data_IF_052748333584
#
_entry.id   IF_052748333584
#
_cell.length_a   1.000
_cell.length_b   1.000
_cell.length_c   1.000
_cell.angle_alpha   90.00
_cell.angle_beta   90.00
_cell.angle_gamma   90.00
#
_symmetry.space_group_name_H-M   'P 1'
#
loop_
_entity.id
_entity.type
_entity.pdbx_description
1 polymer ?
#
# COMPACT_ATOMS: atom_id res chain seq x y z
N UNK A 1 -18.06 -23.54 12.45
CA UNK A 1 -16.73 -23.98 12.62
C UNK A 1 -16.44 -23.55 13.76
N UNK A 2 -15.20 -24.07 14.74
CA UNK A 2 -14.94 -23.70 15.48
C UNK A 2 -14.03 -22.40 15.55
N UNK A 3 -14.30 -21.23 16.74
CA UNK A 3 -13.81 -20.52 16.70
C UNK A 3 -12.09 -20.27 16.52
N UNK A 4 -11.22 -19.71 15.39
CA UNK A 4 -10.10 -19.36 15.40
C UNK A 4 -9.19 -19.37 16.94
N UNK A 5 -8.65 -19.93 17.29
CA UNK A 5 -7.59 -19.17 18.60
C UNK A 5 -6.83 -17.95 17.87
N UNK A 6 -6.00 -17.10 18.85
CA UNK A 6 -5.22 -16.39 19.14
C UNK A 6 -4.21 -16.88 18.03
N UNK A 7 -3.49 -18.12 18.64
CA UNK A 7 -2.58 -19.01 18.07
C UNK A 7 -2.19 -18.96 16.72
N UNK A 8 -3.64 -19.53 16.33
CA UNK A 8 -4.55 -20.37 14.99
C UNK A 8 -4.15 -19.10 14.15
N UNK A 9 -4.57 -17.77 14.68
CA UNK A 9 -4.61 -16.87 13.73
C UNK A 9 -3.03 -16.30 13.40
N UNK A 10 -2.38 -15.80 14.32
CA UNK A 10 -1.41 -15.81 14.22
C UNK A 10 -0.29 -16.84 13.54
N UNK A 11 -0.20 -17.88 13.50
CA UNK A 11 0.54 -18.93 12.39
C UNK A 11 -0.63 -18.30 11.37
N UNK A 12 -1.62 -18.31 10.89
CA UNK A 12 -1.90 -18.22 10.02
C UNK A 12 -1.86 -16.72 9.27
N UNK A 13 -1.22 -16.10 10.05
CA UNK A 13 -0.73 -14.57 9.59
C UNK A 13 0.37 -14.89 9.02
N UNK A 14 1.55 -15.77 9.44
CA UNK A 14 2.82 -15.96 8.94
C UNK A 14 2.85 -16.63 8.00
N UNK A 15 2.23 -17.56 8.02
CA UNK A 15 1.78 -18.60 6.50
C UNK A 15 1.84 -17.46 5.63
N UNK A 16 0.57 -16.88 5.48
CA UNK A 16 0.04 -15.41 4.25
C UNK A 16 1.05 -14.72 4.19
N UNK A 17 2.09 -14.30 4.35
CA UNK A 17 3.26 -13.23 4.59
C UNK A 17 3.96 -14.26 3.92
N UNK A 18 4.69 -15.51 4.44
CA UNK A 18 5.27 -16.93 4.11
C UNK A 18 5.42 -16.70 2.40
N UNK A 19 4.14 -16.92 2.02
CA UNK A 19 3.28 -17.47 0.34
C UNK A 19 3.09 -15.89 -0.39
N UNK A 20 3.06 -15.09 0.39
CA UNK A 20 3.10 -13.98 -0.23
C UNK A 20 4.11 -13.68 -0.81
N UNK A 21 5.55 -13.97 0.41
CA UNK A 21 6.52 -13.57 -0.60
C UNK A 21 7.54 -14.76 -1.57
N UNK A 22 7.00 -15.15 -0.94
CA UNK A 22 7.48 -16.64 -2.44
C UNK A 22 6.33 -15.89 -3.44
N UNK A 23 4.98 -15.60 -3.99
CA UNK A 23 4.55 -14.71 -4.98
C UNK A 23 5.32 -13.65 -5.19
N UNK A 24 4.75 -12.55 -4.78
CA UNK A 24 6.25 -11.78 -5.04
C UNK A 24 7.22 -11.29 -4.14
N UNK A 25 8.20 -11.90 -5.15
CA UNK A 25 9.80 -11.89 -4.87
C UNK A 25 10.19 -10.31 -5.11
N UNK A 26 9.64 -9.51 -5.64
CA UNK A 26 9.60 -7.88 -5.94
C UNK A 26 8.94 -6.95 -4.90
N UNK A 27 8.94 -7.38 -3.95
CA UNK A 27 8.35 -6.39 -3.31
C UNK A 27 9.39 -5.68 -2.51
N UNK A 28 8.65 -3.94 -1.72
CA UNK A 28 9.28 -3.09 -1.53
C UNK A 28 8.71 -2.15 -2.54
N UNK A 29 9.27 -0.79 -1.81
CA UNK A 29 8.47 0.75 -2.70
C UNK A 29 9.54 0.52 -4.00
N UNK A 30 8.36 1.17 -4.71
CA UNK A 30 8.27 1.21 -6.28
C UNK A 30 8.74 2.57 -6.49
N UNK A 31 8.66 3.78 -5.71
CA UNK A 31 9.60 5.16 -5.40
C UNK A 31 11.12 5.30 -5.66
N UNK A 32 11.43 5.62 -6.60
CA UNK A 32 12.94 5.67 -6.41
C UNK A 32 13.54 7.06 -5.67
N UNK A 33 14.51 6.65 -4.91
CA UNK A 33 14.89 7.95 -3.61
C UNK A 33 16.49 7.04 -2.95
N UNK A 34 17.34 8.31 -3.01
CA UNK A 34 18.72 7.66 -2.58
C UNK A 34 19.14 8.13 -1.07
N UNK A 35 17.78 8.68 -0.46
CA UNK A 35 18.11 9.35 1.07
C UNK A 35 16.27 9.77 1.60
N UNK A 36 16.58 9.49 3.28
CA UNK A 36 14.90 9.67 3.82
C UNK A 36 14.24 11.18 3.33
N UNK A 37 14.96 11.99 3.17
CA UNK A 37 14.10 12.84 2.55
C UNK A 37 13.59 12.95 1.29
N UNK A 38 14.27 12.75 0.49
CA UNK A 38 13.52 12.20 -1.15
C UNK A 38 12.30 11.34 -1.44
N UNK A 39 12.43 9.86 -0.07
CA UNK A 39 11.55 9.40 -0.16
C UNK A 39 10.23 9.63 0.53
N UNK A 40 10.71 10.75 0.99
CA UNK A 40 9.23 11.76 1.96
C UNK A 40 8.51 12.47 0.82
N UNK A 41 9.97 13.23 -0.06
CA UNK A 41 9.20 14.18 -0.91
C UNK A 41 8.40 13.12 -1.71
N UNK A 42 8.84 12.10 -2.52
CA UNK A 42 8.29 11.56 -3.45
C UNK A 42 6.81 10.76 -3.15
N UNK A 43 6.81 10.36 -1.76
CA UNK A 43 5.44 10.00 -0.97
C UNK A 43 4.58 10.88 -0.80
N UNK A 44 5.25 12.36 -0.44
CA UNK A 44 4.16 13.54 -0.98
C UNK A 44 3.66 13.49 -2.36
N UNK A 45 4.81 13.53 -3.28
CA UNK A 45 4.55 13.44 -4.82
C UNK A 45 3.35 12.53 -5.47
N UNK A 46 3.43 10.97 -4.53
CA UNK A 46 2.57 10.02 -5.14
C UNK A 46 1.18 10.41 -4.48
N UNK A 47 0.88 11.24 -4.07
CA UNK A 47 -0.10 11.41 -3.51
C UNK A 47 -1.31 11.63 -4.72
N UNK A 48 -2.50 10.36 -4.91
CA UNK A 48 -3.06 10.84 -6.27
C UNK A 48 -2.32 10.60 -7.88
N UNK A 49 -0.93 10.35 -7.73
CA UNK A 49 -0.70 10.14 -8.75
C UNK A 49 0.44 8.20 -9.02
N UNK A 50 0.38 8.07 -10.53
CA UNK A 50 1.16 6.83 -10.57
C UNK A 50 2.72 6.51 -9.90
N UNK A 51 3.58 5.74 -9.82
CA UNK A 51 4.50 5.80 -9.01
C UNK A 51 5.19 6.09 -10.19
N UNK A 52 4.92 5.13 -11.39
CA UNK A 52 6.41 5.49 -12.59
C UNK A 52 6.27 6.81 -13.09
N UNK A 53 5.26 7.97 -12.89
CA UNK A 53 5.32 9.40 -12.97
C UNK A 53 5.50 10.14 -12.24
N UNK A 54 6.03 10.03 -10.85
CA UNK A 54 6.71 10.32 -10.00
C UNK A 54 8.12 10.01 -10.11
N UNK A 55 8.13 9.04 -10.16
CA UNK A 55 9.57 8.67 -10.55
C UNK A 55 9.84 9.43 -11.68
N UNK A 56 9.48 9.44 -12.88
CA UNK A 56 9.92 10.43 -14.03
C UNK A 56 10.17 11.55 -13.51
N UNK A 57 9.11 12.12 -12.92
CA UNK A 57 10.13 13.93 -12.37
C UNK A 57 10.86 14.00 -11.21
N UNK A 58 11.29 12.86 -10.56
CA UNK A 58 12.16 12.84 -9.13
C UNK A 58 13.30 12.24 -9.62
N UNK A 59 13.65 11.88 -10.72
CA UNK A 59 15.08 11.59 -11.25
C UNK A 59 15.46 12.87 -11.64
N UNK A 60 14.85 14.16 -11.98
CA UNK A 60 15.26 15.28 -12.38
C UNK A 60 15.39 16.32 -11.44
N UNK A 61 14.44 16.23 -10.52
CA UNK A 61 13.52 16.78 -9.31
C UNK A 61 15.34 17.09 -7.91
N UNK A 62 15.62 15.27 -8.04
CA UNK A 62 16.82 15.00 -6.94
C UNK A 62 18.14 15.77 -7.27
N UNK A 63 18.44 15.49 -8.94
CA UNK A 63 19.57 16.29 -8.85
C UNK A 63 19.74 17.77 -9.13
N UNK A 64 18.11 18.50 -9.14
CA UNK A 64 18.52 19.75 -8.85
C UNK A 64 18.15 20.32 -7.41
N UNK A 65 17.52 19.71 -6.65
CA UNK A 65 17.17 19.80 -5.02
C UNK A 65 18.02 18.43 -4.10
N UNK A 66 18.73 18.87 -4.03
CA UNK A 66 19.41 17.77 -2.92
C UNK A 66 18.88 17.95 -0.61
N UNK A 67 18.49 19.04 -0.63
CA UNK A 67 17.70 18.98 0.66
C UNK A 67 16.79 19.80 0.34
N UNK A 68 16.25 19.88 2.32
CA UNK A 68 14.94 21.45 2.32
C UNK A 68 15.72 22.41 2.06
N UNK A 69 16.85 23.25 2.30
CA UNK A 69 17.22 23.99 2.37
C UNK A 69 16.58 24.24 0.32
N UNK A 70 17.24 23.72 -0.10
CA UNK A 70 16.94 24.18 -2.31
C UNK A 70 15.65 24.12 -2.28
N UNK A 71 14.81 23.53 -1.42
CA UNK A 71 13.27 23.65 -1.93
C UNK A 71 12.76 25.24 -1.45
N UNK A 72 13.72 25.46 -0.46
CA UNK A 72 12.71 26.86 0.33
C UNK A 72 13.72 27.91 -0.91
N UNK A 73 14.94 27.47 -1.56
CA UNK A 73 15.74 28.91 -1.84
C UNK A 73 15.01 28.92 -3.75
N UNK A 74 14.38 28.27 -4.10
CA UNK A 74 13.63 28.25 -5.54
C UNK A 74 12.47 28.89 -5.55
N UNK A 75 12.01 29.71 -6.76
CA UNK A 75 10.96 30.43 -6.90
C UNK A 75 9.95 29.54 -6.59
N UNK A 76 9.14 29.81 -6.18
CA UNK A 76 7.12 28.88 -6.44
C UNK A 76 6.95 28.67 -7.01
N UNK A 77 7.03 29.00 -8.36
CA UNK A 77 6.56 28.94 -9.63
C UNK A 77 7.72 28.12 -10.44
N UNK A 78 8.86 28.14 -10.00
CA UNK A 78 9.92 27.05 -10.90
C UNK A 78 9.23 25.63 -10.23
N UNK A 79 9.78 25.90 -8.35
CA UNK A 79 9.01 24.53 -8.00
C UNK A 79 7.91 24.05 -8.75
N UNK A 80 7.11 24.23 -8.42
CA UNK A 80 5.52 24.12 -9.86
C UNK A 80 5.44 23.24 -10.78
N UNK A 81 6.13 24.25 -11.48
CA UNK A 81 6.39 23.93 -13.23
C UNK A 81 7.12 22.23 -13.27
N UNK A 82 8.19 22.22 -11.70
CA UNK A 82 9.02 21.16 -12.21
C UNK A 82 8.21 19.66 -11.76
N UNK A 83 7.21 20.19 -10.76
CA UNK A 83 6.44 19.28 -10.09
C UNK A 83 5.23 18.80 -11.01
N UNK A 84 5.02 19.65 -11.88
CA UNK A 84 3.49 19.42 -12.38
C UNK A 84 3.00 17.88 -12.93
N UNK A 85 3.82 17.44 -13.35
CA UNK A 85 3.44 16.46 -14.36
C UNK A 85 3.02 15.35 -12.94
N UNK A 86 2.78 15.09 -11.66
CA UNK A 86 2.51 14.39 -10.58
C UNK A 86 0.71 15.14 -10.50
N UNK A 87 0.02 16.22 -11.05
CA UNK A 87 -1.30 16.50 -10.58
C UNK A 87 -1.40 16.89 -9.24
N UNK A 88 -1.80 18.29 -9.10
CA UNK A 88 -1.81 18.59 -7.80
C UNK A 88 -1.06 19.86 -7.40
N UNK A 89 -0.20 20.10 -8.21
CA UNK A 89 1.21 20.42 -8.10
C UNK A 89 1.40 21.25 -7.20
N UNK A 90 0.53 22.55 -7.19
CA UNK A 90 -0.03 23.87 -6.19
C UNK A 90 0.47 23.21 -4.71
N UNK A 91 -0.64 22.53 -4.47
CA UNK A 91 -0.97 21.81 -3.05
C UNK A 91 0.72 21.18 -2.52
N UNK A 92 1.20 20.42 -3.23
CA UNK A 92 2.15 19.63 -3.45
C UNK A 92 3.59 20.09 -3.06
N UNK A 93 3.73 21.40 -4.16
CA UNK A 93 4.83 22.44 -3.97
C UNK A 93 4.98 22.62 -2.41
N UNK A 94 3.19 23.41 -2.24
CA UNK A 94 3.11 24.19 -0.63
C UNK A 94 3.87 22.86 0.62
N UNK A 95 3.37 21.96 0.59
CA UNK A 95 3.56 20.92 0.93
C UNK A 95 4.80 20.80 1.88
N UNK A 96 5.63 20.73 0.11
CA UNK A 96 6.90 19.96 -0.06
C UNK A 96 7.90 21.49 0.78
N UNK A 97 7.35 22.41 0.78
CA UNK A 97 8.15 23.58 1.09
C UNK A 97 8.19 23.98 2.95
N UNK A 98 6.64 23.77 2.68
CA UNK A 98 6.52 24.06 4.98
C UNK A 98 7.23 22.68 5.52
N UNK A 99 7.04 21.73 4.50
CA UNK A 99 7.82 20.02 5.25
C UNK A 99 9.41 20.49 5.71
N UNK A 100 9.76 21.34 4.55
CA UNK A 100 11.10 21.43 4.68
C UNK A 100 12.02 22.95 5.22
N UNK A 101 10.96 23.53 5.70
CA UNK A 101 11.30 24.69 6.12
C UNK A 101 10.65 24.23 7.96
N UNK A 102 9.94 23.43 8.49
CA UNK A 102 9.65 22.94 9.48
C UNK A 102 11.32 21.66 9.76
N UNK A 103 11.40 21.06 8.54
CA UNK A 103 12.63 20.04 9.07
C UNK A 103 14.15 21.09 9.22
N UNK A 104 14.30 22.88 8.82
CA UNK A 104 15.43 23.35 8.93
C UNK A 104 15.43 23.76 10.35
N UNK A 105 14.16 24.33 10.77
CA UNK A 105 13.96 24.76 11.97
C UNK A 105 13.78 24.65 13.02
N UNK A 106 13.37 23.38 12.88
CA UNK A 106 12.84 21.62 13.81
C UNK A 106 13.49 21.37 14.38
N UNK A 107 14.29 20.87 12.99
CA UNK A 107 15.31 19.22 13.40
C UNK A 107 16.77 19.53 12.67
N UNK A 108 17.02 20.79 12.41
CA UNK A 108 18.36 21.21 12.11
C UNK A 108 18.78 20.65 10.31
N UNK A 109 17.80 20.90 9.78
CA UNK A 109 18.13 20.21 8.60
C UNK A 109 17.91 18.44 8.12
N UNK A 110 17.79 17.89 9.24
CA UNK A 110 17.70 16.74 8.96
C UNK A 110 16.45 15.95 9.44
N UNK A 111 15.75 14.89 8.53
CA UNK A 111 14.44 14.33 8.50
C UNK A 111 14.24 13.58 9.78
N UNK A 112 13.26 13.51 10.77
CA UNK A 112 13.28 13.09 12.31
C UNK A 112 12.73 11.86 11.60
N UNK A 113 13.39 10.61 12.66
CA UNK A 113 13.13 9.23 12.65
C UNK A 113 12.00 8.72 13.42
N UNK A 114 11.14 9.69 13.66
CA UNK A 114 10.45 8.77 14.38
C UNK A 114 8.80 8.88 14.51
N UNK A 115 7.77 8.41 14.58
CA UNK A 115 6.35 8.68 14.16
C UNK A 115 5.75 10.00 14.58
N UNK A 116 6.09 10.54 15.47
CA UNK A 116 6.22 12.23 16.36
C UNK A 116 6.61 13.04 14.98
N UNK A 117 7.69 12.77 15.16
CA UNK A 117 8.58 13.96 14.34
C UNK A 117 8.16 14.15 12.94
N UNK A 118 8.03 13.01 12.35
CA UNK A 118 7.39 12.93 10.88
C UNK A 118 6.04 13.37 11.08
N UNK A 119 5.24 12.52 11.82
CA UNK A 119 3.58 13.51 11.84
C UNK A 119 3.27 15.00 12.44
N UNK A 120 4.62 15.25 12.81
CA UNK A 120 4.44 17.13 13.13
C UNK A 120 4.75 17.75 12.15
N UNK A 121 5.18 17.10 10.74
CA UNK A 121 5.84 17.83 9.29
C UNK A 121 4.21 17.76 8.75
N UNK A 122 4.21 19.27 8.19
CA UNK A 122 3.16 19.78 7.39
C UNK A 122 2.83 18.55 6.27
N UNK A 123 1.56 17.81 6.29
CA UNK A 123 0.88 17.34 5.58
C UNK A 123 1.82 15.66 5.19
N UNK A 124 2.33 15.24 6.50
CA UNK A 124 2.54 14.39 6.79
C UNK A 124 1.83 13.70 7.65
N UNK A 125 0.93 12.32 7.26
CA UNK A 125 0.01 11.48 7.94
C UNK A 125 0.68 10.41 8.52
N UNK A 126 0.03 9.50 9.31
CA UNK A 126 1.07 8.47 9.61
C UNK A 126 1.07 7.42 8.52
N UNK A 127 0.53 7.34 7.37
CA UNK A 127 0.67 6.17 6.77
C UNK A 127 2.35 6.90 5.87
N UNK A 128 2.18 8.04 5.48
CA UNK A 128 3.50 8.30 5.00
C UNK A 128 4.75 8.46 6.00
N UNK A 129 4.70 8.84 7.07
CA UNK A 129 5.75 8.53 8.11
C UNK A 129 5.68 6.86 8.22
N UNK A 130 4.92 6.32 7.99
CA UNK A 130 5.16 4.65 8.23
C UNK A 130 6.02 4.47 7.22
N UNK A 131 5.76 4.37 6.01
CA UNK A 131 6.27 4.57 4.95
C UNK A 131 8.11 4.88 5.03
N UNK A 132 8.21 6.03 5.58
CA UNK A 132 9.64 6.57 5.55
C UNK A 132 10.22 5.80 6.58
N UNK A 133 9.90 5.88 7.57
CA UNK A 133 10.29 4.69 8.55
C UNK A 133 11.06 3.93 8.18
N UNK A 134 9.63 2.70 7.64
CA UNK A 134 10.17 1.28 7.10
C UNK A 134 11.00 1.28 6.29
N UNK A 135 11.16 2.19 5.10
CA UNK A 135 11.90 2.37 4.06
C UNK A 135 13.16 2.31 4.16
N UNK A 136 13.07 4.12 4.78
CA UNK A 136 14.72 5.07 4.81
C UNK A 136 15.41 5.06 5.93
N UNK A 137 14.43 4.17 7.09
CA UNK A 137 15.40 4.41 8.25
C UNK A 137 15.10 2.69 8.85
N UNK A 138 14.38 2.16 8.50
CA UNK A 138 14.38 0.86 9.46
C UNK A 138 13.76 0.12 10.33
N UNK A 139 13.30 1.47 10.74
CA UNK A 139 12.10 0.96 11.78
C UNK A 139 10.77 0.39 11.28
N UNK A 140 10.64 -0.84 11.86
CA UNK A 140 9.48 -1.41 11.96
C UNK A 140 8.38 -0.52 11.80
N UNK A 141 7.56 -0.40 10.49
CA UNK A 141 6.04 0.00 10.60
C UNK A 141 5.43 -0.15 9.80
N UNK A 142 3.78 -0.11 10.00
CA UNK A 142 2.75 -0.69 9.51
C UNK A 142 1.94 0.30 9.13
N UNK A 143 2.44 0.58 7.30
CA UNK A 143 1.69 1.64 6.40
C UNK A 143 -0.02 1.22 5.79
N UNK A 144 -0.78 1.44 6.54
CA UNK A 144 -2.16 1.56 6.05
C UNK A 144 -2.62 1.94 5.02
N UNK A 145 -2.88 1.26 3.80
CA UNK A 145 -3.68 1.90 2.45
C UNK A 145 -5.01 1.44 2.56
N UNK A 146 -5.88 1.40 1.92
CA UNK A 146 -6.85 1.07 1.02
C UNK A 146 -6.51 -0.01 0.49
N UNK A 147 -5.90 -0.94 0.21
CA UNK A 147 -5.26 -2.57 -0.16
C UNK A 147 -4.88 -2.99 0.91
N UNK A 148 -4.22 -2.42 1.72
CA UNK A 148 -4.01 -3.38 3.21
C UNK A 148 -5.03 -4.11 3.95
N UNK A 149 -5.86 -2.49 3.57
CA UNK A 149 -7.11 -2.53 4.88
C UNK A 149 -7.80 -3.45 3.97
N UNK A 150 -8.57 -3.58 3.04
CA UNK A 150 -9.49 -4.58 2.08
C UNK A 150 -8.83 -5.79 2.40
N UNK A 151 -7.25 -5.88 1.88
CA UNK A 151 -6.80 -7.54 1.80
C UNK A 151 -6.37 -8.06 3.70
N UNK A 152 -6.52 -7.68 4.49
CA UNK A 152 -6.32 -7.61 6.03
C UNK A 152 -7.92 -8.05 6.09
N UNK A 153 -9.13 -7.31 6.14
CA UNK A 153 -10.50 -7.25 6.08
C UNK A 153 -11.01 -8.76 5.62
N UNK A 154 -10.68 -9.12 4.62
CA UNK A 154 -11.02 -10.43 3.66
C UNK A 154 -10.33 -11.41 4.24
N UNK A 155 -8.91 -11.47 5.12
CA UNK A 155 -7.96 -12.39 5.50
C UNK A 155 -8.67 -12.71 6.88
N UNK A 156 -9.72 -11.67 7.24
CA UNK A 156 -9.55 -11.56 8.83
C UNK A 156 -8.74 -11.82 9.70
N UNK A 157 -7.90 -10.81 9.18
CA UNK A 157 -6.68 -10.49 10.29
C UNK A 157 -6.97 -9.15 11.08
N UNK A 158 -8.28 -8.29 11.06
CA UNK A 158 -8.50 -7.43 11.66
C UNK A 158 -8.98 -7.85 12.73
N UNK A 159 -9.55 -7.22 14.00
CA UNK A 159 -10.53 -6.97 14.98
C UNK A 159 -11.62 -6.47 14.60
N UNK A 160 -12.73 -6.94 15.27
CA UNK A 160 -14.07 -6.65 15.08
C UNK A 160 -14.43 -4.79 15.04
N UNK A 161 -13.50 -4.45 15.97
CA UNK A 161 -13.33 -2.49 16.03
C UNK A 161 -13.05 -2.04 14.54
N UNK A 162 -11.79 -2.84 13.99
CA UNK A 162 -10.84 -2.32 12.66
C UNK A 162 -11.96 -2.45 11.95
N UNK A 163 -12.14 -3.86 11.49
CA UNK A 163 -13.80 -4.08 10.51
C UNK A 163 -14.88 -3.48 10.51
N UNK A 164 -14.96 -2.95 11.63
CA UNK A 164 -16.23 -2.16 11.84
C UNK A 164 -15.88 -0.94 11.06
N UNK A 165 -15.51 -0.10 12.31
CA UNK A 165 -14.84 1.56 11.62
C UNK A 165 -14.17 1.92 10.80
N UNK A 166 -13.24 0.57 9.91
CA UNK A 166 -12.68 0.72 8.74
C UNK A 166 -11.53 2.14 9.04
N UNK A 167 -11.03 2.50 10.67
CA UNK A 167 -9.92 3.03 10.98
C UNK A 167 -8.63 2.51 10.50
N UNK A 168 -7.84 3.09 9.99
CA UNK A 168 -6.15 2.84 9.51
C UNK A 168 -5.73 2.95 10.91
N UNK A 169 -5.77 3.45 12.16
CA UNK A 169 -4.50 2.85 13.33
C UNK A 169 -5.37 1.41 13.72
N UNK A 170 -6.64 1.39 13.82
CA UNK A 170 -7.25 -0.06 14.52
C UNK A 170 -6.65 -1.01 13.42
N UNK A 171 -6.64 -0.97 11.86
CA UNK A 171 -5.92 -1.76 11.35
C UNK A 171 -4.47 -2.09 11.50
N UNK A 172 -3.69 -1.07 11.85
CA UNK A 172 -2.32 -1.18 11.85
C UNK A 172 -1.84 -1.72 13.20
N UNK A 173 -3.38 -1.32 14.24
CA UNK A 173 -3.09 -1.98 15.81
C UNK A 173 -3.21 -3.44 15.80
N UNK A 174 -4.08 -4.21 15.15
CA UNK A 174 -4.56 -5.51 14.84
C UNK A 174 -3.19 -6.02 13.83
N UNK A 175 -2.75 -5.95 12.88
CA UNK A 175 -1.68 -6.57 12.38
C UNK A 175 -0.32 -5.93 12.81
N UNK A 176 -0.25 -5.99 13.90
CA UNK A 176 1.16 -5.39 14.58
C UNK A 176 0.78 -6.49 15.76
N UNK A 177 0.13 -6.70 16.05
CA UNK A 177 -0.35 -7.65 17.38
C UNK A 177 -0.29 -9.37 16.94
N UNK A 178 -0.59 -9.72 15.40
CA UNK A 178 -0.34 -11.09 15.40
C UNK A 178 1.40 -11.16 13.42
N UNK A 179 1.51 -9.93 13.54
CA UNK A 179 2.26 -10.30 12.37
C UNK A 179 4.24 -10.08 13.42
N UNK A 180 5.01 -10.60 13.47
CA UNK A 180 6.24 -10.37 13.83
C UNK A 180 6.68 -9.07 13.73
N UNK A 181 7.49 -8.34 14.48
CA UNK A 181 7.69 -6.80 14.63
C UNK A 181 8.71 -6.60 12.84
N UNK A 182 9.56 -7.71 13.09
CA UNK A 182 10.89 -7.66 11.82
C UNK A 182 9.93 -8.23 10.72
N UNK A 183 8.71 -8.51 10.35
CA UNK A 183 8.00 -8.28 9.19
C UNK A 183 7.16 -7.27 9.09
N UNK A 184 6.81 -5.92 9.68
CA UNK A 184 5.89 -5.67 9.66
C UNK A 184 5.99 -4.61 8.38
N UNK A 185 6.93 -4.09 7.70
CA UNK A 185 7.23 -3.65 6.42
C UNK A 185 7.01 -4.69 5.37
N UNK A 186 7.68 -5.60 5.41
CA UNK A 186 7.55 -6.69 4.21
C UNK A 186 5.93 -6.96 4.30
N UNK A 187 5.31 -7.35 5.19
CA UNK A 187 3.86 -7.55 5.33
C UNK A 187 2.99 -6.68 4.67
N UNK A 188 3.44 -5.21 5.07
CA UNK A 188 2.68 -4.11 4.12
C UNK A 188 2.59 -4.14 2.83
N UNK A 189 3.77 -4.61 2.47
CA UNK A 189 3.82 -4.28 1.01
C UNK A 189 3.64 -5.33 0.53
N UNK A 190 3.81 -6.86 0.83
CA UNK A 190 2.90 -8.22 0.27
C UNK A 190 1.64 -7.62 0.25
N UNK A 191 0.63 -6.78 1.32
CA UNK A 191 -0.60 -6.79 1.21
C UNK A 191 -0.82 -5.85 0.39
N UNK A 192 -0.12 -4.80 -0.20
CA UNK A 192 -0.58 -3.81 -1.28
C UNK A 192 -0.12 -4.07 -2.11
N UNK A 193 0.72 -5.18 -2.70
CA UNK A 193 1.02 -5.89 -3.82
C UNK A 193 -0.32 -6.64 -4.05
N UNK A 194 -0.48 -8.02 -3.24
CA UNK A 194 -1.85 -9.09 -3.22
C UNK A 194 -2.78 -8.23 -3.26
N UNK A 195 -3.33 -6.71 -3.15
CA UNK A 195 -4.54 -6.08 -2.84
C UNK A 195 -4.61 -5.42 -4.25
N UNK A 196 -3.34 -5.00 -4.88
CA UNK A 196 -3.46 -4.60 -6.80
C UNK A 196 -3.21 -5.83 -7.70
N UNK A 197 -2.74 -6.54 -7.21
CA UNK A 197 -2.58 -7.61 -8.75
C UNK A 197 -4.06 -8.60 -8.39
N UNK A 198 -4.36 -9.00 -7.40
CA UNK A 198 -5.61 -10.50 -6.78
C UNK A 198 -6.30 -10.18 -6.40
N UNK A 199 -6.78 -9.46 -5.42
CA UNK A 199 -7.24 -8.94 -4.44
C UNK A 199 -8.15 -7.94 -4.55
N UNK A 200 -8.54 -7.88 -5.65
CA UNK A 200 -9.45 -6.23 -6.54
C UNK A 200 -10.35 -6.23 -5.74
N UNK A 201 -10.97 -4.74 -5.72
CA UNK A 201 -12.39 -4.98 -5.05
C UNK A 201 -13.55 -6.23 -5.94
N UNK A 202 -12.97 -6.44 -7.11
CA UNK A 202 -13.43 -8.03 -7.88
C UNK A 202 -11.99 -8.37 -8.06
N UNK A 203 -12.32 -9.53 -6.50
CA UNK A 203 -11.37 -10.72 -6.47
C UNK A 203 -10.84 -11.87 -7.76
N UNK A 204 -9.85 -11.98 -7.99
CA UNK A 204 -9.53 -13.61 -8.45
C UNK A 204 -9.10 -14.02 -7.83
N UNK A 205 -10.04 -14.54 -6.95
CA UNK A 205 -9.74 -15.90 -6.12
C UNK A 205 -9.24 -17.15 -6.69
N UNK A 206 -10.02 -17.33 -7.65
CA UNK A 206 -9.36 -18.96 -8.37
C UNK A 206 -7.70 -18.99 -8.94
N UNK A 207 -7.14 -17.72 -9.04
CA UNK A 207 -5.58 -17.14 -9.39
C UNK A 207 -5.05 -16.98 -7.84
N UNK A 208 -5.92 -16.63 -6.88
CA UNK A 208 -4.82 -16.43 -5.14
C UNK A 208 -3.88 -17.91 -5.02
N UNK A 209 -2.60 -17.27 -4.41
CA UNK A 209 -1.50 -18.19 -4.14
C UNK A 209 -2.18 -18.06 -2.73
N UNK A 210 -2.71 -17.70 -1.91
CA UNK A 210 -3.61 -18.04 -0.33
C UNK A 210 -4.92 -18.68 -0.55
N UNK A 211 -5.58 -18.80 -1.19
CA UNK A 211 -6.89 -19.35 -1.72
C UNK A 211 -7.46 -20.33 -0.02
N UNK A 212 -6.48 -20.99 -0.21
CA UNK A 212 -6.74 -22.06 0.96
C UNK A 212 -6.96 -21.78 2.80
N UNK A 213 -6.20 -20.24 2.73
CA UNK A 213 -5.77 -19.96 4.07
C UNK A 213 -6.76 -18.46 4.25
N UNK A 214 -7.43 -18.39 3.35
CA UNK A 214 -8.31 -17.27 2.81
C UNK A 214 -9.72 -17.67 3.67
N UNK A 215 -10.51 -16.97 4.72
CA UNK A 215 -11.53 -17.16 5.14
C UNK A 215 -12.94 -17.01 4.19
N UNK A 216 -12.41 -16.02 3.34
CA UNK A 216 -13.43 -14.81 2.63
C UNK A 216 -14.69 -15.66 2.22
N UNK A 217 -15.50 -14.80 2.45
CA UNK A 217 -16.90 -16.19 1.72
C UNK A 217 -17.06 -16.47 0.55
N UNK A 218 -16.83 -14.82 0.13
CA UNK A 218 -17.81 -14.24 -1.33
C UNK A 218 -16.40 -14.51 -2.25
N UNK A 219 -15.45 -15.81 -2.00
CA UNK A 219 -14.48 -16.02 -3.59
C UNK A 219 -15.20 -16.22 -4.80
N UNK A 220 -14.58 -15.94 -5.73
CA UNK A 220 -14.56 -15.70 -6.86
C UNK A 220 -14.26 -17.33 -7.72
N UNK A 221 -14.98 -17.64 -8.54
CA UNK A 221 -14.68 -18.96 -9.33
C UNK A 221 -14.24 -18.14 -10.98
N UNK A 222 -13.10 -19.27 -11.19
CA UNK A 222 -12.96 -18.97 -12.76
C UNK A 222 -13.89 -18.82 -13.93
N UNK A 223 -13.35 -17.45 -14.14
CA UNK A 223 -14.27 -17.49 -15.34
C UNK A 223 -14.89 -18.09 -16.46
N UNK A 224 -13.06 -18.91 -17.33
CA UNK A 224 -13.13 -19.87 -17.88
C UNK A 224 -13.74 -21.45 -17.58
N UNK A 225 -13.38 -21.70 -16.45
CA UNK A 225 -14.44 -23.04 -15.79
C UNK A 225 -15.93 -22.48 -16.25
N UNK A 226 -16.51 -21.41 -15.90
CA UNK A 226 -18.09 -21.48 -15.44
C UNK A 226 -18.41 -21.05 -17.13
N UNK A 227 -17.87 -21.03 -17.93
CA UNK A 227 -18.06 -20.56 -19.69
C UNK A 227 -17.52 -22.09 -19.77
N UNK A 228 -16.75 -23.02 -19.55
CA UNK A 228 -16.93 -24.41 -20.09
C UNK A 228 -17.81 -25.51 -19.30
N UNK A 229 -18.19 -25.20 -18.35
CA UNK A 229 -19.67 -25.44 -17.51
C UNK A 229 -20.85 -25.26 -18.80
N UNK A 230 -21.07 -23.80 -18.71
CA UNK A 230 -22.08 -23.59 -19.81
C UNK A 230 -22.20 -24.05 -21.27
N UNK A 231 -21.10 -24.08 -21.72
CA UNK A 231 -21.32 -24.85 -22.85
C UNK A 231 -21.50 -26.24 -23.20
N UNK A 232 -21.31 -26.75 -22.42
CA UNK A 232 -21.31 -28.68 -21.80
C UNK A 232 -22.82 -28.17 -21.48
N UNK A 233 -23.43 -27.40 -20.86
CA UNK A 233 -25.04 -28.03 -20.62
C UNK A 233 -25.63 -27.20 -22.12
N UNK A 234 -25.30 -26.44 -22.65
CA UNK A 234 -25.82 -25.80 -23.95
C UNK A 234 -26.17 -27.37 -24.60
N UNK A 235 -24.66 -27.66 -25.06
CA UNK A 235 -24.85 -29.16 -25.74
C UNK A 235 -25.50 -30.35 -24.82
N UNK A 236 -25.41 -30.21 -23.70
CA UNK A 236 -26.19 -31.59 -23.34
C UNK A 236 -27.99 -31.26 -23.33
N UNK A 237 -28.70 -30.52 -24.36
CA UNK A 237 -29.85 -30.37 -24.10
C UNK A 237 -30.42 -30.67 -25.27
N UNK A 238 -31.38 -31.64 -25.46
CA UNK A 238 -31.77 -32.09 -26.39
C UNK A 238 -32.29 -31.14 -27.39
N UNK A 239 -32.13 -31.11 -28.63
CA UNK A 239 -32.68 -30.25 -29.60
C UNK A 239 -34.40 -30.40 -29.47
N UNK A 240 -34.92 -29.85 -29.33
CA UNK A 240 -36.65 -30.15 -29.48
C UNK A 240 -36.80 -30.01 -30.94
N UNK A 241 -37.46 -31.27 -31.13
CA UNK A 241 -37.77 -30.80 -32.42
C UNK A 241 -39.02 -30.18 -32.72
N UNK A 242 -39.10 -29.44 -33.52
CA UNK A 242 -39.91 -28.11 -34.01
C UNK A 242 -40.79 -29.52 -34.96
N UNK A 243 -41.77 -29.95 -34.56
CA UNK A 243 -42.78 -30.59 -35.10
C UNK A 243 -43.62 -29.20 -35.98
N UNK A 244 -43.82 -29.42 -37.25
CA UNK A 244 -45.10 -28.88 -37.99
C UNK A 244 -46.02 -29.37 -38.06
#
# INVERSE_FOLDING_TARGET
>A
MPRETASDLKARARAVVKRLAKAYPDWGPTLEYSNPFELLVATILAAQAQDERVNEVTRALFQKYRGPADYLGVAVEELEQDVHATGFFRQKTKTIRTASQQILEQFGGELPNTMEGLTSLHGVGRKTASIVLGNAFAVPAVAVDRHVQRVADRLRLLTVRARRGKEEEATETSLRQIVPKKDWVKATWLLVLHGRRICRPRPMCYACPINDLCPYPRKTKDPAARARLLSRRRAAEPRRSRSR
#
